data_IF_255871080911
#
_entry.id   IF_255871080911
#
_cell.length_a   1.000
_cell.length_b   1.000
_cell.length_c   1.000
_cell.angle_alpha   90.00
_cell.angle_beta   90.00
_cell.angle_gamma   90.00
#
_symmetry.space_group_name_H-M   'P 1'
#
loop_
_entity.id
_entity.type
_entity.pdbx_description
1 polymer ?
#
# COMPACT_ATOMS: atom_id res chain seq x y z
N UNK A 1 15.48 21.87 0.63
CA UNK A 1 14.52 20.95 0.96
C UNK A 1 13.38 21.17 0.83
N UNK A 2 12.39 21.31 0.03
CA UNK A 2 10.73 21.53 0.21
C UNK A 2 10.54 19.65 1.29
N UNK A 3 10.62 19.92 2.33
CA UNK A 3 9.98 19.43 3.52
C UNK A 3 8.61 18.57 2.79
N UNK A 4 8.16 17.80 2.15
CA UNK A 4 6.78 17.62 1.41
C UNK A 4 6.33 16.52 2.92
N UNK A 5 5.36 17.73 3.91
CA UNK A 5 5.37 17.21 4.61
C UNK A 5 4.32 15.66 4.71
N UNK A 6 4.87 14.72 5.00
CA UNK A 6 4.11 13.22 4.91
C UNK A 6 3.12 13.43 5.56
N UNK A 7 1.69 12.54 5.98
CA UNK A 7 0.72 13.00 6.40
C UNK A 7 0.02 11.07 6.73
N UNK A 8 -0.48 11.04 7.68
CA UNK A 8 -1.16 9.86 7.65
C UNK A 8 -2.78 9.97 7.30
N UNK A 9 -2.68 8.90 6.24
CA UNK A 9 -4.69 8.98 5.49
C UNK A 9 -4.95 7.55 6.08
N UNK A 10 -6.41 7.85 5.70
CA UNK A 10 -7.03 6.58 6.11
C UNK A 10 -7.94 6.54 4.19
N UNK A 11 -7.77 4.89 4.24
CA UNK A 11 -8.87 4.61 2.88
C UNK A 11 -8.94 3.19 3.62
N UNK A 12 -10.56 2.93 2.96
CA UNK A 12 -11.36 2.31 3.62
C UNK A 12 -11.80 1.99 2.22
N UNK A 13 -11.81 -0.02 2.46
CA UNK A 13 -11.99 -0.72 1.10
C UNK A 13 -13.37 -1.44 2.01
N UNK A 14 -13.88 -2.30 0.85
CA UNK A 14 -15.02 -3.60 1.70
C UNK A 14 -14.84 -4.59 0.58
N UNK A 15 -14.96 -5.75 0.80
CA UNK A 15 -14.61 -6.64 0.01
C UNK A 15 -16.33 -7.24 0.15
N UNK A 16 -16.76 -8.00 -0.79
CA UNK A 16 -17.95 -8.59 -1.06
C UNK A 16 -18.26 -9.69 -0.18
N UNK A 17 -17.46 -10.35 0.92
CA UNK A 17 -17.57 -11.01 2.37
C UNK A 17 -18.28 -9.95 2.90
N UNK A 18 -18.16 -8.87 2.87
CA UNK A 18 -18.47 -7.95 4.00
C UNK A 18 -17.39 -7.08 5.05
N UNK A 19 -16.10 -7.75 4.43
CA UNK A 19 -15.09 -7.39 5.08
C UNK A 19 -14.53 -6.17 4.90
N UNK A 20 -14.27 -5.10 6.06
CA UNK A 20 -13.60 -3.77 5.99
C UNK A 20 -12.46 -4.07 6.11
N UNK A 21 -11.52 -3.21 5.09
CA UNK A 21 -10.27 -3.17 4.74
C UNK A 21 -9.82 -1.47 5.25
N UNK A 22 -9.44 -1.12 6.30
CA UNK A 22 -9.01 0.19 6.22
C UNK A 22 -7.61 -0.04 6.13
N UNK A 23 -6.41 0.76 5.56
CA UNK A 23 -5.24 0.94 5.07
C UNK A 23 -5.18 2.57 5.15
N UNK A 24 -4.15 2.32 7.01
CA UNK A 24 -3.16 3.65 6.57
C UNK A 24 -2.33 4.04 6.36
N UNK A 25 -2.14 4.95 5.51
CA UNK A 25 -1.17 5.17 4.24
C UNK A 25 -0.74 6.37 5.03
N UNK A 26 1.11 6.75 4.84
CA UNK A 26 1.79 7.47 4.99
C UNK A 26 2.31 8.22 3.39
N UNK A 27 1.61 9.13 3.04
CA UNK A 27 2.08 9.84 1.86
C UNK A 27 1.27 11.42 1.91
N UNK A 28 2.13 12.20 1.24
CA UNK A 28 2.08 13.53 0.76
C UNK A 28 0.98 14.03 0.74
N UNK A 29 0.45 13.46 -0.20
CA UNK A 29 -1.21 14.08 -0.50
C UNK A 29 -2.45 12.51 -0.58
N UNK A 30 -3.75 13.79 -1.02
CA UNK A 30 -4.75 12.28 -0.97
C UNK A 30 -4.90 11.76 -2.11
N UNK A 31 -4.58 12.54 -3.52
CA UNK A 31 -3.96 12.12 -4.77
C UNK A 31 -3.14 11.05 -4.80
N UNK A 32 -2.47 10.59 -4.18
CA UNK A 32 -1.24 9.70 -3.96
C UNK A 32 -1.87 8.46 -3.77
N UNK A 33 -2.71 8.53 -2.50
CA UNK A 33 -3.27 7.99 -2.03
C UNK A 33 -4.45 7.05 -2.78
N UNK A 34 -5.40 7.65 -3.44
CA UNK A 34 -5.84 7.33 -4.45
C UNK A 34 -5.16 6.48 -6.04
N UNK A 35 -3.94 7.19 -5.91
CA UNK A 35 -3.54 6.78 -7.24
C UNK A 35 -3.09 5.39 -7.30
N UNK A 36 -2.44 5.28 -6.12
CA UNK A 36 -1.48 3.85 -6.04
C UNK A 36 -2.36 2.60 -4.43
N UNK A 37 -3.44 3.38 -4.22
CA UNK A 37 -4.37 2.12 -3.27
C UNK A 37 -6.16 2.54 -3.75
N UNK A 38 -6.39 3.64 -4.40
CA UNK A 38 -8.00 3.83 -5.00
C UNK A 38 -8.48 2.68 -5.86
N UNK A 39 -9.41 2.39 -6.07
CA UNK A 39 -10.17 0.92 -6.95
C UNK A 39 -10.20 -0.46 -6.05
N UNK A 40 -10.30 -1.54 -6.71
CA UNK A 40 -10.41 -3.07 -6.38
C UNK A 40 -8.94 -3.49 -6.39
N UNK A 41 -8.60 -3.88 -5.54
CA UNK A 41 -7.27 -4.56 -4.89
C UNK A 41 -7.37 -5.60 -4.48
N UNK A 42 -6.25 -6.63 -4.65
CA UNK A 42 -6.15 -8.04 -3.63
C UNK A 42 -5.90 -7.92 -2.45
N UNK A 43 -6.34 -7.95 -1.59
CA UNK A 43 -6.38 -7.74 -0.14
C UNK A 43 -6.24 -9.49 0.32
N UNK A 44 -5.23 -10.10 1.52
CA UNK A 44 -5.73 -11.14 2.10
C UNK A 44 -6.85 -10.60 3.61
N UNK A 45 -7.72 -11.62 3.47
CA UNK A 45 -8.17 -11.72 5.16
C UNK A 45 -8.23 -12.07 5.42
N UNK A 46 -8.49 -12.19 6.98
CA UNK A 46 -9.01 -12.98 8.21
C UNK A 46 -7.98 -14.60 7.94
N UNK A 47 -8.32 -15.38 7.29
CA UNK A 47 -8.42 -16.71 6.63
C UNK A 47 -6.95 -16.97 5.86
N UNK A 48 -6.59 -16.16 5.21
CA UNK A 48 -5.66 -15.92 4.78
C UNK A 48 -6.11 -15.84 3.11
N UNK A 49 -6.83 -16.35 2.83
CA UNK A 49 -7.36 -16.06 1.52
C UNK A 49 -7.23 -14.38 1.08
N UNK A 50 -6.90 -14.62 -0.65
CA UNK A 50 -6.81 -13.50 -1.10
C UNK A 50 -8.20 -13.09 -2.17
N UNK A 51 -8.65 -12.24 -2.00
CA UNK A 51 -10.26 -11.42 -1.94
C UNK A 51 -9.87 -9.87 -2.50
N UNK A 52 -10.22 -9.89 -3.63
CA UNK A 52 -11.00 -8.54 -4.15
C UNK A 52 -11.82 -7.62 -3.26
N UNK A 53 -10.46 -6.34 -2.84
CA UNK A 53 -11.13 -5.54 -2.14
C UNK A 53 -11.20 -4.13 -3.21
N UNK A 54 -12.60 -3.56 -2.99
CA UNK A 54 -13.12 -1.89 -3.92
C UNK A 54 -12.13 -0.68 -2.92
N UNK A 55 -11.83 0.25 -3.02
CA UNK A 55 -11.39 0.93 -2.48
C UNK A 55 -11.83 2.46 -2.90
N UNK A 56 -12.10 3.87 -2.10
CA UNK A 56 -12.48 4.72 -2.81
C UNK A 56 -11.45 5.04 -3.79
N UNK A 57 -12.33 5.84 -4.87
CA UNK A 57 -11.41 6.97 -5.46
C UNK A 57 -11.91 8.06 -5.29
N UNK A 58 -12.80 8.52 -4.67
CA UNK A 58 -13.31 9.62 -4.12
C UNK A 58 -12.78 10.28 -3.18
N UNK A 59 -11.87 11.75 -2.85
CA UNK A 59 -11.03 12.21 -2.42
C UNK A 59 -11.75 12.86 -1.40
N UNK A 60 -13.43 13.19 -0.90
CA UNK A 60 -13.86 13.42 0.08
C UNK A 60 -13.86 12.08 0.92
N UNK A 61 -13.92 11.04 0.61
CA UNK A 61 -13.82 9.57 1.35
C UNK A 61 -12.32 9.12 1.55
N UNK A 62 -11.25 10.01 1.69
CA UNK A 62 -9.94 9.71 2.61
C UNK A 62 -9.92 10.82 3.45
N UNK A 63 -10.00 10.27 4.32
CA UNK A 63 -9.66 11.07 5.92
C UNK A 63 -8.15 11.41 5.94
N UNK A 64 -7.76 12.82 6.39
CA UNK A 64 -6.21 12.99 6.91
C UNK A 64 -6.13 12.62 8.67
N UNK A 65 -5.62 12.18 8.90
CA UNK A 65 -5.22 11.61 10.94
C UNK A 65 -4.75 12.80 11.26
N UNK A 66 -4.68 13.73 12.19
CA UNK A 66 -4.18 14.45 12.85
C UNK A 66 -2.95 14.55 13.17
N UNK A 67 -1.71 15.38 13.19
CA UNK A 67 -0.39 15.53 13.01
C UNK A 67 0.14 14.84 14.16
N UNK A 68 -0.24 14.72 15.20
CA UNK A 68 0.10 14.24 16.14
C UNK A 68 -0.32 12.35 15.87
N UNK A 69 -0.98 11.90 15.17
CA UNK A 69 -1.78 10.34 15.24
C UNK A 69 -0.29 9.43 14.26
N UNK A 70 0.19 8.17 15.26
CA UNK A 70 1.20 7.16 14.32
C UNK A 70 0.43 6.38 14.50
N UNK A 71 1.45 5.15 13.82
CA UNK A 71 0.72 4.03 14.11
C UNK A 71 1.07 3.07 15.39
N UNK A 72 1.77 3.66 16.36
CA UNK A 72 1.32 3.00 17.56
C UNK A 72 0.26 3.81 18.24
N UNK A 73 -0.53 4.71 17.70
CA UNK A 73 -1.86 4.90 18.69
C UNK A 73 -2.88 3.92 17.87
N UNK A 74 -2.91 2.88 17.11
CA UNK A 74 -3.42 1.95 17.16
C UNK A 74 -4.13 1.25 17.90
N UNK A 75 -3.93 1.33 19.37
CA UNK A 75 -5.00 0.53 20.30
C UNK A 75 -6.50 1.41 20.38
N UNK A 76 -6.44 2.78 19.69
CA UNK A 76 -7.98 3.55 20.11
C UNK A 76 -8.79 3.33 18.43
N UNK A 77 -8.41 2.40 17.42
CA UNK A 77 -9.09 2.51 16.24
C UNK A 77 -9.86 0.99 16.05
N UNK A 78 -9.55 0.37 17.25
CA UNK A 78 -9.99 -1.33 17.70
C UNK A 78 -11.17 -1.09 17.85
N UNK A 79 -12.67 -0.78 17.00
CA UNK A 79 -13.57 -1.97 17.35
C UNK A 79 -13.63 -3.18 16.94
N UNK A 80 -14.19 -4.01 18.25
CA UNK A 80 -13.81 -5.66 18.27
C UNK A 80 -14.94 -5.62 17.38
N UNK A 81 -15.32 -5.49 16.16
CA UNK A 81 -15.79 -6.20 15.30
C UNK A 81 -14.98 -7.11 14.31
N UNK A 82 -15.40 -8.29 13.94
CA UNK A 82 -14.43 -9.63 13.91
C UNK A 82 -14.15 -9.62 12.35
N UNK A 83 -14.73 -8.29 11.38
CA UNK A 83 -14.90 -7.76 10.13
C UNK A 83 -14.02 -7.63 9.84
N UNK A 84 -13.36 -6.62 10.36
CA UNK A 84 -12.74 -5.04 10.03
C UNK A 84 -10.68 -5.52 10.27
N UNK A 85 -10.13 -5.46 8.79
CA UNK A 85 -8.31 -5.98 8.76
C UNK A 85 -7.93 -4.32 8.55
N UNK A 86 -6.75 -4.12 9.29
CA UNK A 86 -5.86 -2.97 9.15
C UNK A 86 -4.71 -3.41 8.76
N UNK A 87 -4.50 -2.36 7.90
CA UNK A 87 -3.19 -2.05 7.16
C UNK A 87 -2.67 -1.20 7.49
N UNK A 88 -1.13 -0.66 8.27
CA UNK A 88 -0.39 0.24 7.89
C UNK A 88 0.85 0.53 6.94
N UNK A 89 1.24 1.22 6.05
CA UNK A 89 1.80 1.75 4.36
C UNK A 89 2.19 3.19 5.39
N UNK A 90 3.77 2.39 5.38
CA UNK A 90 4.26 3.79 5.20
C UNK A 90 5.06 3.41 4.09
N UNK A 91 5.79 5.13 3.95
CA UNK A 91 6.43 5.51 2.75
C UNK A 91 7.64 4.75 2.61
N UNK A 92 7.84 4.44 1.68
CA UNK A 92 9.80 4.20 1.50
C UNK A 92 10.54 4.79 2.28
N UNK A 93 11.48 4.04 3.12
CA UNK A 93 12.72 4.98 3.51
C UNK A 93 14.43 4.09 3.47
N UNK A 94 14.89 5.16 2.82
CA UNK A 94 16.31 5.04 2.14
C UNK A 94 17.33 5.30 3.12
N UNK A 95 18.45 4.73 3.86
CA UNK A 95 19.19 5.16 4.85
C UNK A 95 20.71 5.02 3.70
N UNK A 96 21.05 6.38 3.99
CA UNK A 96 22.73 6.47 3.23
C UNK A 96 23.79 5.77 4.53
N UNK A 97 25.02 5.55 4.18
CA UNK A 97 25.86 5.33 5.24
C UNK A 97 26.80 6.77 5.97
N UNK A 98 26.05 7.65 5.32
CA UNK A 98 26.62 9.38 5.85
C UNK A 98 25.01 9.45 7.07
N UNK A 99 24.10 8.19 7.16
CA UNK A 99 23.05 8.67 7.92
C UNK A 99 22.43 9.31 7.86
N UNK A 100 21.92 9.92 6.68
CA UNK A 100 20.83 10.53 6.43
C UNK A 100 19.76 9.69 5.85
N UNK A 101 18.53 10.23 6.22
CA UNK A 101 17.16 9.62 6.21
C UNK A 101 16.67 9.87 4.91
N UNK A 102 16.45 9.21 3.75
CA UNK A 102 15.70 9.60 2.50
C UNK A 102 14.44 9.45 2.82
N UNK A 103 13.23 9.80 2.02
CA UNK A 103 12.02 9.31 1.99
C UNK A 103 11.63 9.47 0.30
N UNK A 104 10.90 8.03 -0.14
CA UNK A 104 10.95 8.32 -1.48
C UNK A 104 9.17 7.95 -1.45
N UNK A 105 8.29 8.30 -2.55
CA UNK A 105 7.01 7.69 -2.36
C UNK A 105 6.93 6.17 -3.18
N UNK A 106 7.60 6.58 -4.14
CA UNK A 106 8.07 5.16 -5.04
C UNK A 106 8.67 4.13 -4.22
N UNK A 107 9.06 2.99 -4.51
CA UNK A 107 10.34 1.42 -4.22
C UNK A 107 10.76 1.89 -5.44
N UNK A 108 12.90 2.41 -4.96
CA UNK A 108 13.40 1.99 -5.76
C UNK A 108 14.28 0.78 -5.20
N UNK A 109 15.35 0.18 -5.81
CA UNK A 109 16.45 -0.40 -5.53
C UNK A 109 17.28 0.89 -4.64
N UNK A 110 17.67 1.95 -5.03
CA UNK A 110 18.72 2.71 -4.66
C UNK A 110 17.91 3.85 -4.56
N UNK A 111 18.49 4.75 -4.27
CA UNK A 111 18.22 6.69 -4.35
C UNK A 111 20.06 7.19 -4.22
N UNK A 112 19.39 8.41 -4.76
CA UNK A 112 20.89 9.38 -4.29
C UNK A 112 21.03 9.90 -3.35
N UNK A 113 22.13 9.89 -2.39
CA UNK A 113 21.83 11.02 -0.51
C UNK A 113 23.04 12.08 -1.58
N UNK A 114 22.64 13.16 -0.82
CA UNK A 114 23.17 14.58 -1.28
C UNK A 114 25.02 14.52 -0.79
N UNK A 115 25.31 13.75 0.71
CA UNK A 115 26.47 13.33 0.09
C UNK A 115 27.21 12.73 -1.16
N UNK A 116 26.43 12.37 -1.89
CA UNK A 116 27.13 11.93 -3.08
C UNK A 116 27.39 10.20 -3.23
N UNK A 117 27.05 9.66 -2.23
CA UNK A 117 26.96 8.41 -1.96
C UNK A 117 25.58 7.88 -2.37
N UNK A 118 25.09 6.43 -2.05
CA UNK A 118 24.10 5.77 -2.63
C UNK A 118 23.53 5.12 -1.19
N UNK A 119 21.71 5.60 -1.28
CA UNK A 119 21.07 5.50 -0.19
C UNK A 119 19.90 3.94 -0.43
N UNK A 120 20.00 2.98 0.77
CA UNK A 120 19.43 1.81 0.27
C UNK A 120 17.94 1.89 1.17
N UNK A 121 17.16 0.96 0.74
CA UNK A 121 15.79 0.41 1.15
C UNK A 121 16.05 0.10 2.94
N UNK A 122 15.42 1.02 3.95
CA UNK A 122 15.33 0.22 5.06
C UNK A 122 13.99 -0.58 5.13
N UNK A 123 14.53 -1.94 5.47
CA UNK A 123 13.79 -2.92 5.31
C UNK A 123 12.92 -2.95 6.85
N UNK A 124 11.82 -1.69 6.48
CA UNK A 124 10.84 -2.29 7.79
C UNK A 124 10.48 -3.61 8.21
N UNK A 125 10.97 -4.02 9.37
CA UNK A 125 10.52 -5.69 10.24
C UNK A 125 9.05 -5.94 9.57
N UNK A 126 8.50 -4.09 9.69
CA UNK A 126 6.85 -4.70 10.06
C UNK A 126 6.10 -4.87 8.63
N UNK A 127 6.77 -4.48 7.47
CA UNK A 127 6.56 -4.41 5.99
C UNK A 127 6.95 -5.09 5.19
N UNK A 128 7.68 -6.34 6.08
CA UNK A 128 8.58 -7.63 5.38
C UNK A 128 7.18 -8.66 5.08
N UNK A 129 6.45 -8.72 6.31
CA UNK A 129 5.54 -9.86 6.21
C UNK A 129 4.77 -9.32 5.13
N UNK A 130 4.42 -8.11 4.97
CA UNK A 130 3.37 -8.06 3.81
C UNK A 130 3.97 -7.86 2.80
N UNK A 131 4.80 -7.57 2.15
CA UNK A 131 5.83 -7.67 0.39
C UNK A 131 6.23 -8.43 -0.05
N UNK A 132 5.97 -10.02 0.62
CA UNK A 132 6.08 -10.88 0.27
C UNK A 132 4.97 -12.18 -0.38
N UNK A 133 3.69 -11.07 -0.83
CA UNK A 133 2.81 -11.20 -0.66
C UNK A 133 2.17 -10.84 -2.32
N UNK A 134 3.07 -9.50 -2.37
CA UNK A 134 2.72 -8.49 -3.36
C UNK A 134 3.32 -8.97 -5.17
N UNK A 135 4.56 -9.91 -4.97
CA UNK A 135 5.13 -10.21 -5.30
C UNK A 135 4.67 -11.37 -6.93
N UNK A 136 3.37 -11.78 -6.73
CA UNK A 136 3.14 -12.53 -7.82
C UNK A 136 1.99 -11.54 -8.65
N UNK A 137 2.37 -11.00 -9.47
CA UNK A 137 1.48 -10.84 -10.88
C UNK A 137 2.44 -12.06 -11.76
N UNK A 138 1.01 -12.91 -12.32
CA UNK A 138 1.33 -13.51 -13.77
C UNK A 138 1.42 -12.34 -14.97
N UNK A 139 2.33 -12.08 -14.99
CA UNK A 139 2.23 -11.16 -16.79
C UNK A 139 1.51 -12.36 -17.60
N UNK A 140 -0.09 -12.07 -18.02
CA UNK A 140 -0.41 -12.60 -18.45
C UNK A 140 -0.16 -12.12 -20.16
N UNK A 141 0.99 -12.69 -20.97
CA UNK A 141 1.19 -12.63 -21.75
C UNK A 141 0.48 -12.37 -22.98
N UNK A 142 0.08 -11.50 -23.71
CA UNK A 142 -1.38 -10.80 -24.61
C UNK A 142 -0.54 -12.22 -25.99
N UNK A 143 -0.18 -13.25 -26.19
CA UNK A 143 0.04 -13.74 -26.86
C UNK A 143 -0.85 -15.49 -27.02
N UNK A 144 -2.06 -15.43 -26.30
CA UNK A 144 -2.80 -16.62 -26.60
C UNK A 144 -4.23 -16.33 -26.91
N UNK A 145 -4.45 -15.57 -27.83
CA UNK A 145 -5.69 -15.12 -28.66
C UNK A 145 -5.36 -15.75 -30.02
N UNK A 146 -4.77 -17.50 -30.22
CA UNK A 146 -5.77 -17.42 -31.76
C UNK A 146 -5.68 -18.87 -31.51
N UNK A 147 -6.59 -19.98 -31.53
CA UNK A 147 -7.01 -21.47 -31.82
C UNK A 147 -8.15 -22.03 -30.88
N UNK A 148 -9.76 -21.49 -31.25
CA UNK A 148 -10.56 -22.83 -30.89
C UNK A 148 -12.03 -22.26 -31.55
N UNK A 149 -11.36 -22.74 -33.07
CA UNK A 149 -12.45 -23.13 -34.04
C UNK A 149 -11.74 -23.90 -35.05
N UNK A 150 -12.08 -25.31 -34.95
CA UNK A 150 -13.07 -25.78 -34.85
C UNK A 150 -12.89 -27.46 -34.58
N UNK A 151 -14.16 -27.80 -33.58
CA UNK A 151 -14.60 -28.97 -33.85
C UNK A 151 -16.25 -29.06 -33.76
N UNK A 152 -16.88 -28.92 -34.08
CA UNK A 152 -18.04 -29.33 -34.19
C UNK A 152 -18.57 -29.48 -35.73
N UNK A 153 -18.89 -30.59 -36.58
CA UNK A 153 -19.83 -31.19 -37.26
C UNK A 153 -19.36 -32.50 -37.76
#
# INVERSE_FOLDING_TARGET
MNVQRLRWWEIIGRSDSGTTFVHMIEATSRRKVIRHFGGVRQCKDFDGTIVPVTFSRHQGEIQVRSKKWSPGTLTHLFVPDAKTIVQVIRAPRYKCECGEIHISEDKYPSIWCTCGKRAYPVVDVSQQKQQDIQLQEPFSSMHERRKQKDIQA
#
